data_IF_735550822345
#
_entry.id   IF_735550822345
#
_cell.length_a   1.000
_cell.length_b   1.000
_cell.length_c   1.000
_cell.angle_alpha   90.00
_cell.angle_beta   90.00
_cell.angle_gamma   90.00
#
_symmetry.space_group_name_H-M   'P 1'
#
loop_
_entity.id
_entity.type
_entity.pdbx_description
1 polymer ?
#
# COMPACT_ATOMS: atom_id res chain seq x y z
N UNK A 1 48.40 15.53 14.87
CA UNK A 1 47.01 15.67 14.92
C UNK A 1 46.77 14.86 13.41
N UNK A 2 46.48 13.74 12.92
CA UNK A 2 45.18 13.45 11.96
C UNK A 2 43.66 13.31 12.07
N UNK A 3 43.51 14.21 11.41
CA UNK A 3 41.52 14.62 11.76
C UNK A 3 40.44 13.22 11.89
N UNK A 4 40.16 12.76 12.86
CA UNK A 4 38.95 11.72 12.47
C UNK A 4 38.06 12.29 11.45
N UNK A 5 38.07 11.47 10.12
CA UNK A 5 36.92 11.37 9.27
C UNK A 5 35.84 10.13 10.16
N UNK A 6 34.90 11.02 10.11
CA UNK A 6 33.60 9.95 10.72
C UNK A 6 32.86 9.18 9.37
N UNK A 7 33.54 8.13 9.53
CA UNK A 7 32.81 7.44 8.13
C UNK A 7 31.55 6.21 8.46
N UNK A 8 30.13 6.84 8.19
CA UNK A 8 29.05 6.46 8.48
C UNK A 8 28.51 4.97 7.37
N UNK A 9 28.70 3.94 8.24
CA UNK A 9 28.12 2.87 7.68
C UNK A 9 27.01 2.88 7.57
N UNK A 10 26.29 2.52 6.28
CA UNK A 10 24.90 2.17 6.40
C UNK A 10 24.69 0.18 5.70
N UNK A 11 24.60 -0.56 6.91
CA UNK A 11 24.06 -1.90 6.59
C UNK A 11 23.11 -2.07 6.21
N UNK A 12 22.50 -3.03 4.98
CA UNK A 12 21.77 -3.15 4.72
C UNK A 12 21.70 -5.13 4.16
N UNK A 13 21.39 -5.92 5.30
CA UNK A 13 20.90 -7.19 5.23
C UNK A 13 20.73 -8.08 4.16
N UNK A 14 21.12 -8.59 3.34
CA UNK A 14 20.52 -9.21 2.28
C UNK A 14 20.83 -10.94 2.32
N UNK A 15 19.95 -11.80 3.50
CA UNK A 15 19.76 -13.09 3.53
C UNK A 15 19.66 -14.04 1.91
N UNK A 16 20.77 -14.41 1.73
CA UNK A 16 20.51 -15.51 0.38
C UNK A 16 20.72 -16.41 1.16
N UNK A 17 19.37 -18.05 1.27
CA UNK A 17 19.80 -19.16 1.72
C UNK A 17 20.43 -20.02 0.97
N UNK A 18 21.66 -20.25 1.51
CA UNK A 18 22.15 -21.29 1.48
C UNK A 18 22.71 -21.88 2.77
N UNK A 19 22.93 -22.82 3.21
CA UNK A 19 23.33 -23.66 4.39
C UNK A 19 24.74 -22.96 5.21
N UNK A 20 24.66 -22.81 6.40
CA UNK A 20 24.47 -21.78 7.26
C UNK A 20 26.39 -21.11 7.83
N UNK A 21 26.15 -20.59 6.86
CA UNK A 21 27.55 -19.85 7.24
C UNK A 21 28.07 -18.37 6.64
N UNK A 22 27.23 -17.54 5.79
CA UNK A 22 27.55 -16.66 5.12
C UNK A 22 26.40 -15.83 4.86
N UNK A 23 26.27 -14.20 5.54
CA UNK A 23 25.30 -13.58 5.17
C UNK A 23 26.15 -12.72 4.37
N UNK A 24 25.47 -11.95 3.07
CA UNK A 24 26.33 -11.03 2.16
C UNK A 24 25.56 -9.54 2.64
N UNK A 25 26.34 -8.69 3.16
CA UNK A 25 25.29 -7.21 3.01
C UNK A 25 26.11 -6.22 2.36
N UNK A 26 25.29 -5.64 1.43
CA UNK A 26 25.72 -3.99 1.24
C UNK A 26 26.14 -2.91 1.98
N UNK A 27 27.53 -2.91 1.28
CA UNK A 27 27.72 -1.48 2.38
C UNK A 27 27.83 -0.23 1.53
N UNK A 28 27.11 1.13 1.73
CA UNK A 28 27.37 2.50 0.97
C UNK A 28 28.54 2.90 1.58
N UNK A 29 29.40 3.51 0.86
CA UNK A 29 30.35 4.70 1.46
C UNK A 29 29.82 5.89 1.02
N UNK A 30 29.60 6.71 2.00
CA UNK A 30 30.18 8.02 2.02
C UNK A 30 31.19 8.81 1.56
N UNK A 31 31.46 9.47 0.92
CA UNK A 31 32.73 10.06 0.96
C UNK A 31 32.85 11.66 1.48
N UNK A 32 32.88 12.21 2.74
CA UNK A 32 33.26 13.49 2.49
C UNK A 32 32.88 14.37 1.99
N UNK A 33 31.87 15.13 1.53
CA UNK A 33 32.30 16.74 0.77
C UNK A 33 31.49 16.44 -1.13
N UNK A 34 31.07 15.10 -1.47
CA UNK A 34 30.52 15.18 -2.61
C UNK A 34 29.09 14.80 -2.78
N UNK A 35 27.93 15.58 -3.60
CA UNK A 35 26.68 15.11 -3.37
C UNK A 35 26.63 13.97 -4.83
N UNK A 36 27.02 13.54 -4.78
CA UNK A 36 27.02 12.26 -6.20
C UNK A 36 26.77 11.14 -5.31
N UNK A 37 25.79 10.73 -6.02
CA UNK A 37 25.17 8.96 -5.56
C UNK A 37 26.11 7.80 -5.18
N UNK A 38 25.77 7.13 -4.47
CA UNK A 38 26.28 6.14 -3.78
C UNK A 38 27.08 4.82 -4.89
N UNK A 39 27.93 4.69 -5.53
CA UNK A 39 27.92 3.61 -6.19
C UNK A 39 27.63 2.27 -5.77
N UNK A 40 27.15 1.38 -6.06
CA UNK A 40 27.05 -0.14 -5.20
C UNK A 40 28.59 -0.94 -5.38
N UNK A 41 28.87 -0.83 -4.47
CA UNK A 41 29.80 -1.65 -3.86
C UNK A 41 29.61 -3.30 -4.32
N UNK A 42 30.21 -4.01 -4.58
CA UNK A 42 30.25 -5.58 -4.52
C UNK A 42 30.24 -6.38 -3.51
N UNK A 43 29.09 -7.11 -3.30
CA UNK A 43 29.03 -7.86 -1.90
C UNK A 43 30.35 -8.65 -1.29
N UNK A 44 31.09 -8.36 -0.09
CA UNK A 44 32.05 -9.13 0.40
C UNK A 44 31.64 -10.10 1.29
N UNK A 45 32.50 -10.84 1.25
CA UNK A 45 31.99 -12.03 2.34
C UNK A 45 32.27 -12.19 3.85
N UNK A 46 31.64 -12.18 4.58
CA UNK A 46 31.95 -12.62 5.79
C UNK A 46 30.94 -13.32 6.93
N UNK A 47 31.65 -13.92 7.94
CA UNK A 47 31.89 -15.04 9.06
C UNK A 47 31.94 -14.91 10.26
N UNK A 48 31.03 -15.35 11.00
CA UNK A 48 31.10 -14.95 12.07
C UNK A 48 31.82 -15.94 12.90
N UNK A 49 32.23 -15.67 14.34
CA UNK A 49 33.23 -16.70 15.02
C UNK A 49 32.78 -16.77 16.64
N UNK A 50 32.10 -17.94 16.41
CA UNK A 50 31.34 -17.96 17.92
C UNK A 50 32.42 -19.60 18.74
N UNK A 51 33.26 -19.81 18.17
CA UNK A 51 33.79 -21.11 18.89
C UNK A 51 34.91 -20.85 19.56
N UNK A 52 35.65 -21.69 19.98
CA UNK A 52 37.05 -22.16 20.63
C UNK A 52 38.08 -20.98 19.55
N UNK A 53 39.15 -20.41 19.75
CA UNK A 53 40.08 -19.93 19.28
C UNK A 53 40.92 -20.72 18.02
N UNK A 54 41.00 -22.31 18.41
CA UNK A 54 41.63 -22.91 17.33
C UNK A 54 40.76 -22.50 15.92
N UNK A 55 39.16 -22.88 15.97
CA UNK A 55 37.95 -22.99 14.88
C UNK A 55 38.30 -21.58 14.84
N UNK A 56 37.93 -20.34 15.19
CA UNK A 56 37.91 -18.77 14.88
C UNK A 56 39.50 -18.66 13.94
N UNK A 57 40.72 -19.19 13.74
CA UNK A 57 41.53 -19.43 13.15
C UNK A 57 41.37 -20.08 11.92
N UNK A 58 40.66 -21.21 11.87
CA UNK A 58 40.43 -21.59 10.46
C UNK A 58 39.39 -21.20 9.92
N UNK A 59 38.46 -20.52 10.84
CA UNK A 59 36.90 -19.65 9.52
C UNK A 59 38.03 -18.53 9.50
N UNK A 60 38.90 -17.68 9.66
CA UNK A 60 39.41 -16.56 9.59
C UNK A 60 40.37 -17.30 8.52
N UNK A 61 41.00 -17.42 8.36
CA UNK A 61 42.10 -18.19 7.27
C UNK A 61 41.45 -18.79 6.09
N UNK A 62 40.22 -19.12 6.39
CA UNK A 62 39.50 -19.72 5.13
C UNK A 62 38.57 -18.69 4.47
N UNK A 63 37.98 -18.05 5.30
CA UNK A 63 37.38 -16.51 4.56
C UNK A 63 38.30 -15.76 4.21
N UNK A 64 39.60 -15.41 4.43
CA UNK A 64 40.34 -14.49 3.77
C UNK A 64 41.20 -15.08 2.67
N UNK A 65 41.13 -16.38 2.40
CA UNK A 65 42.00 -16.95 1.34
C UNK A 65 40.26 -17.18 0.00
N UNK A 66 39.47 -17.30 0.44
CA UNK A 66 38.40 -16.87 -0.53
C UNK A 66 37.93 -15.33 -0.64
N UNK A 67 38.40 -14.29 0.02
CA UNK A 67 38.37 -12.85 0.15
C UNK A 67 39.28 -12.29 -1.05
N UNK A 68 40.40 -12.58 -0.68
CA UNK A 68 42.01 -12.61 -1.81
C UNK A 68 41.50 -13.12 -2.93
N UNK A 69 41.32 -14.74 -3.21
CA UNK A 69 40.78 -14.96 -4.42
C UNK A 69 40.08 -14.30 -5.08
N UNK A 70 39.55 -13.12 -4.78
CA UNK A 70 38.30 -12.77 -5.29
C UNK A 70 38.97 -11.53 -5.51
N UNK A 71 39.91 -10.38 -4.53
CA UNK A 71 39.84 -9.52 -4.56
C UNK A 71 39.04 -8.90 -3.87
N UNK A 72 39.07 -8.94 -2.64
CA UNK A 72 37.89 -8.70 -1.78
C UNK A 72 38.76 -8.67 -0.23
N UNK A 73 37.92 -7.54 0.59
CA UNK A 73 38.18 -7.16 2.03
C UNK A 73 37.39 -8.28 2.33
N UNK A 74 38.13 -8.91 3.33
CA UNK A 74 37.10 -9.49 4.80
C UNK A 74 36.30 -8.85 5.29
N UNK A 75 35.27 -9.06 6.16
CA UNK A 75 34.82 -8.36 7.15
C UNK A 75 34.51 -9.45 8.24
N UNK A 76 34.96 -9.09 9.50
CA UNK A 76 34.67 -9.98 10.79
C UNK A 76 33.56 -8.97 11.99
N UNK A 77 32.79 -9.87 12.41
CA UNK A 77 32.01 -9.31 13.48
C UNK A 77 31.62 -10.02 14.38
N UNK A 78 32.17 -9.69 15.94
CA UNK A 78 31.85 -10.38 16.75
C UNK A 78 30.72 -10.62 16.94
N UNK A 79 29.95 -12.05 17.69
CA UNK A 79 28.57 -12.31 18.21
C UNK A 79 28.36 -11.60 19.33
N UNK A 80 28.89 -10.97 20.18
CA UNK A 80 28.39 -10.43 21.04
C UNK A 80 27.64 -8.82 20.48
N UNK A 81 28.08 -8.17 19.17
CA UNK A 81 27.84 -7.62 18.62
C UNK A 81 26.36 -7.34 18.09
N UNK A 82 25.95 -8.67 17.80
CA UNK A 82 24.90 -9.46 16.72
C UNK A 82 23.76 -9.52 18.32
N UNK A 83 23.93 -9.57 19.25
CA UNK A 83 23.07 -9.99 20.62
C UNK A 83 22.56 -8.72 20.74
N UNK A 84 23.48 -7.64 21.02
CA UNK A 84 23.03 -6.19 21.47
C UNK A 84 22.26 -5.44 20.69
N UNK A 85 22.92 -5.98 18.95
CA UNK A 85 22.04 -5.10 17.76
C UNK A 85 20.72 -5.76 17.23
N UNK A 86 20.26 -7.00 18.43
CA UNK A 86 18.98 -7.71 18.35
C UNK A 86 18.31 -7.07 19.28
N UNK A 87 18.84 -6.90 20.65
CA UNK A 87 18.11 -6.37 21.90
C UNK A 87 17.93 -4.56 21.18
N UNK A 88 18.47 -3.75 20.20
CA UNK A 88 18.05 -2.65 19.99
C UNK A 88 17.51 -2.69 19.02
N UNK A 89 17.06 -3.70 17.92
CA UNK A 89 16.32 -3.86 16.86
C UNK A 89 14.97 -3.08 17.28
N UNK A 90 14.27 -2.11 15.94
CA UNK A 90 12.89 -1.53 16.18
C UNK A 90 12.14 -2.65 16.26
N UNK A 91 11.12 -2.60 16.92
CA UNK A 91 9.86 -3.69 16.98
C UNK A 91 9.22 -3.68 15.74
N UNK A 92 8.37 -4.53 15.92
CA UNK A 92 7.87 -4.83 14.22
C UNK A 92 6.25 -4.74 14.48
N UNK A 93 5.34 -4.55 13.74
CA UNK A 93 3.99 -4.20 13.20
C UNK A 93 3.94 -4.82 12.24
N UNK A 94 2.96 -6.26 12.30
CA UNK A 94 2.80 -7.13 11.10
C UNK A 94 1.24 -7.10 10.46
N UNK A 95 0.83 -7.12 9.38
CA UNK A 95 -0.70 -7.47 8.72
C UNK A 95 -0.22 -8.71 7.81
N UNK A 96 -1.16 -9.66 7.30
CA UNK A 96 -1.28 -10.57 6.69
C UNK A 96 -2.42 -9.79 5.59
N UNK A 97 -1.78 -9.49 4.61
CA UNK A 97 -2.51 -9.09 3.60
C UNK A 97 -3.25 -10.19 2.71
N UNK A 98 -5.06 -10.18 2.50
CA UNK A 98 -5.62 -11.02 2.10
C UNK A 98 -7.23 -10.33 1.00
N UNK A 99 -7.64 -11.34 0.85
CA UNK A 99 -9.12 -10.65 0.24
C UNK A 99 -8.97 -10.08 -1.38
N UNK A 100 -10.02 -8.63 -1.67
CA UNK A 100 -9.55 -8.74 -2.63
C UNK A 100 -8.47 -7.22 -2.43
N UNK A 101 -8.35 -6.82 -3.58
CA UNK A 101 -6.92 -5.81 -4.10
C UNK A 101 -7.43 -4.15 -2.89
N UNK A 102 -8.53 -3.81 -3.17
CA UNK A 102 -8.94 -2.73 -2.20
C UNK A 102 -8.93 -3.07 -0.24
N UNK A 103 -9.10 -4.30 0.08
CA UNK A 103 -8.85 -4.77 1.37
C UNK A 103 -7.64 -4.17 1.71
N UNK A 104 -6.71 -5.51 0.55
CA UNK A 104 -5.28 -5.46 0.89
C UNK A 104 -4.75 -3.81 0.99
N UNK A 105 -5.22 -3.08 0.25
CA UNK A 105 -4.52 -1.19 -0.14
C UNK A 105 -4.72 -0.77 1.87
N UNK A 106 -6.15 -1.45 2.51
CA UNK A 106 -6.24 -0.71 3.32
C UNK A 106 -5.31 -1.62 4.75
N UNK A 107 -5.41 -2.69 4.41
CA UNK A 107 -4.31 -3.39 5.30
C UNK A 107 -3.02 -2.84 5.12
N UNK A 108 -2.44 -2.77 3.95
CA UNK A 108 -1.11 -1.99 3.58
C UNK A 108 -1.27 -1.14 4.37
N UNK A 109 -2.05 0.19 3.92
CA UNK A 109 -1.79 1.58 4.35
C UNK A 109 -1.88 1.76 5.80
N UNK A 110 -2.74 1.20 6.29
CA UNK A 110 -3.28 1.63 7.98
C UNK A 110 -1.81 0.99 8.70
N UNK A 111 -1.47 -0.52 8.21
CA UNK A 111 -0.28 -0.73 8.73
C UNK A 111 1.07 0.20 9.04
N UNK A 112 1.18 0.50 7.57
CA UNK A 112 2.23 1.43 7.71
C UNK A 112 2.54 2.69 8.26
N UNK A 113 0.71 3.28 7.89
CA UNK A 113 0.64 4.43 8.95
C UNK A 113 1.03 4.10 10.23
N UNK A 114 -0.13 3.08 11.32
CA UNK A 114 0.05 2.88 12.76
C UNK A 114 1.70 2.65 12.74
N UNK A 115 2.54 2.00 11.82
CA UNK A 115 3.96 1.41 12.36
C UNK A 115 4.72 2.85 12.36
N UNK A 116 4.47 3.75 11.37
CA UNK A 116 5.29 4.94 11.41
C UNK A 116 5.22 5.52 12.60
N UNK A 117 4.19 5.80 12.82
CA UNK A 117 3.03 6.76 14.07
C UNK A 117 3.82 5.76 15.45
N UNK A 118 3.91 4.81 15.51
CA UNK A 118 4.50 4.08 16.93
C UNK A 118 6.39 3.89 16.70
N UNK A 119 7.05 4.13 15.69
CA UNK A 119 8.38 3.82 15.50
C UNK A 119 8.56 2.82 15.43
N UNK A 120 7.38 1.72 14.93
CA UNK A 120 7.93 0.17 14.39
C UNK A 120 8.29 0.24 12.99
N UNK A 121 8.33 -1.21 12.56
CA UNK A 121 8.81 -1.50 11.16
C UNK A 121 7.65 -2.46 10.75
N UNK A 122 6.71 -2.18 9.76
CA UNK A 122 5.72 -2.32 9.29
C UNK A 122 6.35 -3.62 8.50
N UNK A 123 5.31 -4.69 8.67
CA UNK A 123 5.69 -6.17 8.34
C UNK A 123 4.50 -6.52 7.32
N UNK A 124 4.61 -7.13 6.01
CA UNK A 124 3.25 -7.45 5.21
C UNK A 124 3.54 -8.56 4.59
N UNK A 125 2.62 -10.04 5.01
CA UNK A 125 2.56 -11.37 4.21
C UNK A 125 2.05 -11.34 3.26
N UNK A 126 1.81 -12.17 2.81
CA UNK A 126 1.76 -11.41 0.90
C UNK A 126 1.00 -10.49 -0.10
N UNK A 127 2.35 -10.00 0.62
CA UNK A 127 2.54 -8.21 -0.55
C UNK A 127 2.41 -8.74 -2.40
N UNK A 128 2.83 -9.87 -2.12
CA UNK A 128 3.17 -10.20 -4.12
C UNK A 128 1.95 -9.90 -4.88
N UNK A 129 0.38 -9.97 -4.88
CA UNK A 129 -0.38 -9.54 -5.24
C UNK A 129 -0.22 -7.55 -5.22
N UNK A 130 -0.30 -6.73 -4.15
CA UNK A 130 -0.03 -5.32 -4.29
C UNK A 130 1.11 -4.61 -4.97
N UNK A 131 2.68 -6.29 -4.93
CA UNK A 131 4.04 -5.93 -5.31
C UNK A 131 3.79 -6.43 -7.26
N UNK A 132 2.68 -6.86 -7.44
CA UNK A 132 2.43 -6.67 -9.19
C UNK A 132 1.95 -5.86 -9.42
N UNK A 133 1.13 -4.43 -8.94
CA UNK A 133 0.55 -3.79 -9.28
C UNK A 133 1.65 -2.16 -9.05
N UNK A 134 1.84 -2.20 -8.10
CA UNK A 134 2.42 -0.90 -7.67
C UNK A 134 3.86 -1.32 -6.97
N UNK A 135 4.48 -0.11 -7.02
CA UNK A 135 6.16 0.32 -6.78
C UNK A 135 6.61 -0.05 -5.38
N UNK A 136 5.60 -1.48 -4.42
CA UNK A 136 5.83 -1.48 -3.13
C UNK A 136 7.46 -1.55 -2.67
N UNK A 137 7.77 -0.42 -1.87
CA UNK A 137 9.08 -0.24 -1.47
C UNK A 137 9.91 -0.98 0.15
N UNK A 138 8.43 -1.02 0.66
CA UNK A 138 8.40 -1.58 2.07
C UNK A 138 8.32 -3.38 2.36
N UNK A 139 9.35 -3.69 1.22
CA UNK A 139 9.48 -5.21 1.37
C UNK A 139 10.31 -5.61 2.56
N UNK A 140 10.27 -6.14 3.73
CA UNK A 140 10.37 -6.87 4.76
C UNK A 140 10.32 -7.85 4.77
N UNK A 141 11.36 -8.76 4.94
CA UNK A 141 11.15 -10.32 5.11
C UNK A 141 10.86 -10.82 6.72
N UNK A 142 10.26 -11.65 7.09
CA UNK A 142 10.01 -11.62 8.53
C UNK A 142 11.01 -12.58 8.57
N UNK A 143 11.99 -11.70 10.08
CA UNK A 143 12.35 -12.84 11.24
C UNK A 143 11.79 -13.81 11.94
N UNK A 144 11.55 -15.40 11.81
CA UNK A 144 10.97 -15.95 12.42
C UNK A 144 10.68 -16.39 13.40
N UNK A 145 12.30 -16.28 14.45
CA UNK A 145 12.29 -16.18 15.98
C UNK A 145 11.78 -15.06 16.84
N UNK A 146 11.18 -14.07 16.36
CA UNK A 146 10.48 -13.36 17.22
C UNK A 146 8.64 -13.90 17.79
N UNK A 147 8.67 -13.52 18.96
CA UNK A 147 7.29 -13.81 19.65
C UNK A 147 6.38 -12.63 19.18
N UNK A 148 4.94 -12.97 18.94
CA UNK A 148 4.18 -12.01 18.15
C UNK A 148 3.13 -12.10 19.21
N UNK A 149 2.34 -10.65 19.24
CA UNK A 149 1.15 -10.63 19.90
C UNK A 149 0.38 -10.12 19.09
N UNK A 150 -0.95 -10.88 18.94
CA UNK A 150 -2.62 -10.47 18.21
C UNK A 150 -2.99 -9.68 18.84
N UNK A 151 -3.37 -8.59 17.97
CA UNK A 151 -4.09 -7.79 18.22
C UNK A 151 -5.32 -7.49 17.39
N UNK A 152 -6.70 -7.76 17.44
CA UNK A 152 -7.78 -7.54 16.55
C UNK A 152 -8.31 -6.12 16.19
N UNK A 153 -8.59 -5.80 15.95
CA UNK A 153 -9.48 -4.72 15.02
C UNK A 153 -10.81 -4.39 16.54
N UNK A 154 -11.37 -3.77 16.68
CA UNK A 154 -12.82 -3.98 17.17
C UNK A 154 -14.03 -3.86 16.06
N UNK A 155 -13.82 -3.47 15.04
CA UNK A 155 -14.56 -3.22 13.60
C UNK A 155 -13.81 -3.15 12.22
N UNK A 156 -14.70 -3.35 11.24
CA UNK A 156 -13.95 -3.44 9.96
C UNK A 156 -13.91 -1.81 9.40
N UNK A 157 -15.06 -0.62 9.85
CA UNK A 157 -14.81 0.08 9.24
C UNK A 157 -15.06 1.95 9.75
N UNK A 158 -14.55 0.90 11.09
CA UNK A 158 -14.48 2.14 12.40
C UNK A 158 -12.80 2.58 12.75
N UNK A 159 -12.56 3.72 13.39
CA UNK A 159 -11.84 3.84 13.91
C UNK A 159 -11.11 3.37 15.13
N UNK A 160 -10.58 2.43 15.31
CA UNK A 160 -10.33 1.78 16.77
C UNK A 160 -9.02 2.58 17.27
N UNK A 161 -9.47 3.47 18.60
CA UNK A 161 -8.59 4.09 19.03
C UNK A 161 -7.27 3.51 20.02
N UNK A 162 -7.76 2.10 19.97
CA UNK A 162 -6.35 1.05 21.31
C UNK A 162 -5.18 1.00 20.28
N UNK A 163 -6.09 0.85 18.63
CA UNK A 163 -4.60 0.60 17.91
C UNK A 163 -3.69 2.08 17.79
N UNK A 164 -3.71 3.14 18.83
CA UNK A 164 -2.93 4.16 18.76
C UNK A 164 -1.60 3.92 19.65
N UNK A 165 -1.86 2.60 20.41
CA UNK A 165 -0.38 2.78 21.00
C UNK A 165 -0.11 1.07 21.21
N UNK A 166 0.44 0.69 20.72
CA UNK A 166 1.05 -0.84 21.28
C UNK A 166 1.49 -0.87 22.53
N UNK A 167 1.82 -2.24 23.11
CA UNK A 167 2.71 -3.09 24.42
C UNK A 167 4.27 -2.29 23.45
N UNK A 168 5.68 -2.75 24.18
CA UNK A 168 6.74 -3.08 23.49
C UNK A 168 7.03 -4.36 23.23
N UNK A 169 6.13 -4.81 22.23
CA UNK A 169 6.49 -6.20 21.53
C UNK A 169 6.20 -6.34 20.53
N UNK A 170 6.69 -6.82 19.60
CA UNK A 170 6.10 -7.31 18.06
C UNK A 170 4.31 -7.61 18.02
N UNK A 171 3.85 -6.86 16.92
CA UNK A 171 2.52 -7.36 16.89
C UNK A 171 2.15 -7.73 15.61
N UNK A 172 0.74 -8.81 15.70
CA UNK A 172 0.59 -9.19 14.69
C UNK A 172 -1.46 -8.93 14.76
N UNK A 173 -1.30 -7.59 13.42
CA UNK A 173 -2.50 -6.94 12.99
C UNK A 173 -3.87 -7.78 12.99
N UNK A 174 -4.92 -8.48 13.10
CA UNK A 174 -5.87 -8.61 12.28
C UNK A 174 -7.28 -7.49 12.43
N UNK A 175 -7.24 -6.97 11.04
CA UNK A 175 -8.22 -6.43 10.35
C UNK A 175 -8.66 -6.18 9.14
N UNK A 176 -9.70 -5.39 8.60
CA UNK A 176 -9.85 -5.11 7.47
C UNK A 176 -8.97 -3.62 7.16
N UNK A 177 -8.98 -3.10 8.34
CA UNK A 177 -8.29 -1.59 8.99
C UNK A 177 -9.16 -0.63 8.01
N UNK A 178 -10.35 0.00 7.57
CA UNK A 178 -10.85 0.41 6.85
C UNK A 178 -11.09 2.18 6.91
N UNK A 179 -9.87 2.78 7.83
CA UNK A 179 -9.65 4.08 8.26
C UNK A 179 -8.94 4.74 7.80
N UNK A 180 -9.48 5.98 7.02
CA UNK A 180 -7.94 6.71 6.50
C UNK A 180 -7.75 7.36 7.67
N UNK A 181 -8.10 7.54 8.67
CA UNK A 181 -7.27 7.99 10.04
C UNK A 181 -5.50 7.07 10.43
N UNK A 182 -5.60 6.09 9.88
CA UNK A 182 -4.27 5.11 10.44
C UNK A 182 -3.71 5.50 9.72
N UNK A 183 -3.46 5.79 8.72
CA UNK A 183 -2.70 6.58 7.52
C UNK A 183 -2.38 7.91 7.14
N UNK A 184 -3.36 8.65 7.51
CA UNK A 184 -3.50 10.63 7.11
C UNK A 184 -2.44 10.83 7.19
N UNK A 185 -1.43 11.11 8.41
CA UNK A 185 -0.50 11.77 8.51
C UNK A 185 0.96 11.45 7.78
N UNK A 186 0.88 10.18 6.73
CA UNK A 186 1.38 9.50 5.96
C UNK A 186 1.42 9.47 4.63
N UNK A 187 0.33 10.33 4.09
CA UNK A 187 -0.20 10.01 2.65
C UNK A 187 0.32 10.20 1.67
N UNK A 188 1.45 11.07 1.77
CA UNK A 188 2.51 11.08 0.66
C UNK A 188 3.55 9.91 0.66
N UNK A 189 3.27 8.74 1.82
CA UNK A 189 4.47 7.55 1.60
C UNK A 189 3.33 6.87 1.16
N UNK A 190 1.94 6.69 1.81
CA UNK A 190 1.07 6.22 0.57
C UNK A 190 0.95 5.89 -0.89
N UNK A 191 0.71 7.09 -1.15
CA UNK A 191 0.79 7.55 -2.99
C UNK A 191 1.94 6.99 -3.13
N UNK A 192 3.64 7.02 -3.33
CA UNK A 192 4.56 6.93 -3.52
C UNK A 192 4.59 4.94 -3.70
N UNK A 193 4.23 4.30 -2.62
CA UNK A 193 3.97 3.20 -1.64
C UNK A 193 3.14 2.41 -3.34
N UNK A 194 2.00 3.18 -3.69
CA UNK A 194 0.76 2.39 -4.46
C UNK A 194 1.08 3.37 -5.78
N UNK A 195 2.13 3.44 -6.14
CA UNK A 195 2.61 3.83 -7.98
C UNK A 195 2.47 2.63 -8.44
N UNK A 196 1.67 2.93 -9.61
CA UNK A 196 1.44 1.60 -10.44
C UNK A 196 3.10 1.16 -11.11
N UNK A 197 3.30 -0.17 -11.46
CA UNK A 197 4.07 -0.46 -12.44
C UNK A 197 3.82 -0.01 -13.72
N UNK A 198 5.46 0.03 -14.43
CA UNK A 198 5.16 0.30 -15.89
C UNK A 198 4.35 -0.21 -17.02
N UNK A 199 3.73 -1.26 -16.41
CA UNK A 199 2.96 -1.98 -17.59
C UNK A 199 2.08 -1.75 -17.02
N UNK A 200 1.14 -1.48 -16.15
CA UNK A 200 -0.39 -0.79 -15.68
C UNK A 200 -0.20 0.55 -16.24
N UNK A 201 0.97 1.66 -15.97
CA UNK A 201 0.63 2.74 -16.04
C UNK A 201 0.53 3.01 -17.83
N UNK A 202 1.30 2.48 -18.39
CA UNK A 202 1.73 2.15 -19.86
C UNK A 202 0.12 1.79 -20.58
N UNK A 203 -0.58 0.51 -20.07
CA UNK A 203 -2.18 0.58 -20.45
C UNK A 203 -3.07 1.68 -19.83
N UNK A 204 -2.93 2.26 -19.09
CA UNK A 204 -3.70 3.33 -18.75
C UNK A 204 -3.66 4.29 -18.93
N UNK A 205 -2.39 4.99 -19.66
CA UNK A 205 -2.19 6.26 -19.89
C UNK A 205 -2.92 5.92 -21.58
N UNK A 206 -2.81 4.92 -22.56
CA UNK A 206 -3.63 4.39 -23.61
C UNK A 206 -5.29 5.05 -23.47
N UNK A 207 -5.63 4.30 -22.26
CA UNK A 207 -7.41 4.73 -22.06
C UNK A 207 -7.35 6.04 -22.17
N UNK A 208 -6.46 6.97 -21.29
CA UNK A 208 -6.91 7.92 -21.03
C UNK A 208 -6.26 8.63 -21.68
N UNK A 209 -5.41 8.52 -23.02
CA UNK A 209 -5.06 9.46 -24.01
C UNK A 209 -6.41 9.63 -25.12
N UNK A 210 -7.38 8.00 -25.16
CA UNK A 210 -7.99 8.18 -25.85
C UNK A 210 -9.32 9.40 -25.70
N UNK A 211 -9.39 9.15 -24.62
CA UNK A 211 -10.50 10.04 -24.17
C UNK A 211 -10.11 11.54 -24.16
N UNK A 212 -8.86 12.18 -23.54
CA UNK A 212 -8.56 13.06 -23.66
C UNK A 212 -8.00 14.08 -24.89
N UNK A 213 -7.85 13.75 -26.07
CA UNK A 213 -7.76 13.61 -27.70
C UNK A 213 -8.95 14.66 -27.48
N UNK A 214 -8.53 15.68 -28.64
CA UNK A 214 -9.32 16.16 -29.14
C UNK A 214 -10.57 17.30 -28.59
N UNK A 215 -10.40 17.69 -27.51
CA UNK A 215 -11.58 18.59 -26.52
C UNK A 215 -10.76 19.75 -25.63
N UNK A 216 -10.97 20.76 -26.06
CA UNK A 216 -10.68 22.26 -24.94
C UNK A 216 -11.61 21.71 -23.55
N UNK A 217 -10.55 22.45 -22.72
CA UNK A 217 -11.41 22.37 -21.45
C UNK A 217 -12.53 21.17 -21.20
N UNK A 218 -11.53 20.16 -21.25
CA UNK A 218 -12.50 18.68 -20.89
C UNK A 218 -12.30 18.64 -19.63
N UNK A 219 -12.53 17.50 -18.79
CA UNK A 219 -12.65 17.22 -17.44
C UNK A 219 -13.24 15.65 -17.67
N UNK A 220 -12.09 14.56 -17.01
CA UNK A 220 -12.87 13.13 -17.30
C UNK A 220 -13.08 12.79 -15.63
N UNK A 221 -14.31 12.49 -15.46
CA UNK A 221 -14.80 11.93 -13.95
C UNK A 221 -14.49 10.57 -14.25
N UNK A 222 -13.99 9.69 -13.48
CA UNK A 222 -14.16 8.10 -12.54
C UNK A 222 -15.29 7.95 -12.68
N UNK A 223 -16.07 6.83 -12.77
CA UNK A 223 -17.46 6.39 -12.85
C UNK A 223 -17.03 5.11 -11.76
N UNK A 224 -17.29 4.62 -10.55
CA UNK A 224 -17.27 3.41 -10.18
C UNK A 224 -18.73 2.97 -9.32
N UNK A 225 -19.24 1.50 -10.64
CA UNK A 225 -19.98 1.16 -9.85
C UNK A 225 -20.21 -0.30 -9.48
N UNK A 226 -20.27 -0.45 -8.16
CA UNK A 226 -20.16 -1.61 -7.77
C UNK A 226 -21.85 -2.38 -7.05
N UNK A 227 -21.66 -3.76 -7.73
CA UNK A 227 -22.89 -4.40 -7.99
C UNK A 227 -22.78 -6.05 -7.39
N UNK A 228 -21.61 -5.99 -7.93
CA UNK A 228 -21.97 -7.76 -8.61
C UNK A 228 -21.96 -8.76 -7.43
N UNK A 229 -20.95 -8.60 -6.16
CA UNK A 229 -21.45 -9.75 -4.21
C UNK A 229 -21.71 -8.78 -4.32
N UNK A 230 -22.62 -7.21 -4.31
CA UNK A 230 -23.44 -6.68 -3.37
C UNK A 230 -25.28 -7.28 -3.33
N UNK A 231 -25.53 -7.89 -4.53
CA UNK A 231 -26.54 -8.01 -4.75
C UNK A 231 -26.64 -9.95 -3.99
N UNK A 232 -25.50 -10.77 -3.78
CA UNK A 232 -25.64 -11.45 -3.25
C UNK A 232 -26.32 -12.00 -1.78
N UNK A 233 -27.16 -13.08 -2.10
CA UNK A 233 -28.14 -12.96 -0.44
C UNK A 233 -27.31 -12.61 0.58
N UNK A 234 -26.34 -13.37 0.98
CA UNK A 234 -25.41 -13.03 2.37
C UNK A 234 -24.75 -11.54 2.36
N UNK A 235 -24.71 -10.96 1.45
CA UNK A 235 -24.39 -9.58 1.64
C UNK A 235 -25.47 -8.68 1.51
N UNK A 236 -26.51 -8.80 1.08
CA UNK A 236 -27.85 -8.28 0.72
C UNK A 236 -28.40 -8.37 2.76
N UNK A 237 -28.59 -9.69 3.11
CA UNK A 237 -28.69 -10.05 4.47
C UNK A 237 -27.68 -9.37 5.82
N UNK A 238 -26.08 -8.87 4.95
CA UNK A 238 -25.27 -8.14 6.32
C UNK A 238 -25.73 -6.77 5.88
N UNK A 239 -26.39 -6.17 5.08
CA UNK A 239 -26.45 -4.86 5.04
C UNK A 239 -26.00 -4.35 3.64
N UNK A 240 -25.45 -4.86 2.98
CA UNK A 240 -25.06 -3.91 1.82
C UNK A 240 -26.44 -3.68 0.53
N UNK A 241 -25.98 -2.56 -0.24
CA UNK A 241 -26.83 -1.80 -0.55
C UNK A 241 -26.16 -1.30 -2.01
N UNK A 242 -26.92 -1.43 -3.13
CA UNK A 242 -26.22 -0.89 -4.35
C UNK A 242 -26.63 -0.02 -5.11
N UNK A 243 -26.01 0.74 -5.72
CA UNK A 243 -26.67 2.60 -6.16
C UNK A 243 -28.19 2.53 -7.02
N UNK A 244 -28.95 3.39 -6.66
CA UNK A 244 -30.23 2.91 -7.68
C UNK A 244 -29.84 4.06 -9.12
N UNK A 245 -30.40 3.83 -10.29
CA UNK A 245 -30.05 4.76 -10.98
C UNK A 245 -30.46 6.47 -10.69
N UNK A 246 -31.09 7.19 -9.41
CA UNK A 246 -31.51 8.26 -9.27
C UNK A 246 -29.91 8.65 -8.82
N UNK A 247 -29.31 7.67 -7.85
CA UNK A 247 -27.93 8.16 -7.46
C UNK A 247 -27.29 8.60 -8.21
N UNK A 248 -26.73 8.22 -9.12
CA UNK A 248 -26.21 8.74 -10.92
C UNK A 248 -26.96 10.04 -11.04
N UNK A 249 -27.75 10.10 -11.35
CA UNK A 249 -28.42 11.52 -12.01
C UNK A 249 -28.22 12.31 -10.60
N UNK A 250 -28.14 12.43 -9.98
CA UNK A 250 -27.65 13.42 -8.85
C UNK A 250 -26.47 13.78 -8.60
N UNK A 251 -25.72 12.64 -8.81
CA UNK A 251 -24.13 12.87 -8.77
C UNK A 251 -23.28 13.41 -10.03
N UNK A 252 -23.52 13.19 -10.93
CA UNK A 252 -23.81 13.93 -12.62
C UNK A 252 -24.41 15.61 -12.12
N UNK A 253 -25.18 15.49 -12.02
CA UNK A 253 -25.67 17.40 -11.70
C UNK A 253 -24.77 17.83 -10.73
N UNK A 254 -24.65 17.12 -9.41
CA UNK A 254 -23.71 18.04 -8.87
C UNK A 254 -22.50 17.82 -8.57
N UNK A 255 -22.14 17.44 -9.52
CA UNK A 255 -20.25 16.58 -10.38
C UNK A 255 -20.61 18.49 -10.98
N UNK A 256 -21.51 18.30 -12.26
CA UNK A 256 -21.56 19.88 -13.47
C UNK A 256 -21.33 21.02 -12.19
N UNK A 257 -22.60 20.92 -11.04
CA UNK A 257 -22.23 22.04 -10.44
C UNK A 257 -20.97 22.67 -9.73
N UNK A 258 -19.99 21.40 -9.19
CA UNK A 258 -18.91 21.88 -8.66
C UNK A 258 -17.71 22.29 -9.34
N UNK A 259 -18.15 22.02 -11.14
CA UNK A 259 -17.17 21.96 -11.80
C UNK A 259 -17.81 22.83 -13.07
N UNK A 260 -18.37 23.68 -13.24
CA UNK A 260 -19.26 24.58 -13.82
C UNK A 260 -18.07 25.08 -15.14
N UNK A 261 -18.80 25.34 -16.37
CA UNK A 261 -18.07 25.89 -17.64
C UNK A 261 -17.15 25.06 -18.18
N UNK A 262 -17.13 23.41 -17.97
CA UNK A 262 -16.36 22.38 -18.55
C UNK A 262 -17.22 21.03 -18.97
N UNK A 263 -16.67 20.99 -20.20
CA UNK A 263 -16.98 19.28 -20.72
C UNK A 263 -16.57 18.31 -19.90
N UNK A 264 -17.93 17.81 -19.38
CA UNK A 264 -17.27 16.41 -18.33
C UNK A 264 -17.69 15.55 -19.28
N UNK A 265 -16.85 14.60 -19.08
CA UNK A 265 -16.95 12.81 -19.47
C UNK A 265 -16.97 12.21 -18.63
N UNK A 266 -18.29 11.20 -18.12
CA UNK A 266 -18.14 10.11 -17.49
C UNK A 266 -17.93 9.00 -17.74
N UNK A 267 -16.51 8.58 -17.34
CA UNK A 267 -15.80 6.84 -17.33
C UNK A 267 -16.24 6.41 -16.56
N UNK A 268 -17.42 5.59 -16.93
CA UNK A 268 -17.93 3.85 -16.27
C UNK A 268 -17.14 2.96 -16.18
N UNK A 269 -17.17 2.31 -14.82
CA UNK A 269 -16.75 0.96 -14.53
C UNK A 269 -17.37 -0.17 -13.60
N UNK A 270 -17.86 -1.12 -14.00
CA UNK A 270 -18.11 -1.63 -13.32
C UNK A 270 -18.36 -3.27 -13.50
N UNK A 271 -18.66 -4.02 -12.01
CA UNK A 271 -18.61 -5.69 -12.41
C UNK A 271 -20.15 -5.68 -13.06
N UNK A 272 -21.17 -5.16 -13.05
CA UNK A 272 -22.58 -5.19 -13.80
C UNK A 272 -22.32 -4.21 -14.61
N UNK A 273 -21.79 -4.12 -15.91
CA UNK A 273 -21.93 -3.13 -17.34
C UNK A 273 -23.39 -3.10 -17.93
N UNK A 274 -24.00 -4.33 -17.92
CA UNK A 274 -25.15 -4.37 -18.18
C UNK A 274 -26.11 -3.32 -17.96
N UNK A 275 -26.55 -3.75 -16.76
CA UNK A 275 -27.22 -2.91 -15.65
C UNK A 275 -27.09 -1.40 -15.81
N UNK A 276 -25.98 -1.08 -15.98
CA UNK A 276 -25.07 0.09 -15.93
C UNK A 276 -25.81 0.58 -17.10
N UNK A 277 -25.58 0.23 -18.39
CA UNK A 277 -25.83 0.32 -19.28
C UNK A 277 -27.65 0.70 -19.75
N UNK A 278 -28.26 -0.20 -18.92
CA UNK A 278 -30.10 0.06 -18.82
C UNK A 278 -30.59 1.33 -17.90
N UNK A 279 -29.32 1.70 -16.92
CA UNK A 279 -29.75 2.62 -15.88
C UNK A 279 -29.15 4.02 -15.74
N UNK A 280 -28.28 3.94 -16.29
CA UNK A 280 -27.51 5.09 -16.22
C UNK A 280 -27.65 5.69 -17.76
N UNK A 281 -28.44 6.62 -18.15
CA UNK A 281 -28.56 7.31 -19.06
C UNK A 281 -28.32 8.86 -19.53
N UNK A 282 -27.41 9.21 -19.71
CA UNK A 282 -26.69 10.44 -19.66
C UNK A 282 -25.48 10.63 -20.64
N UNK A 283 -25.78 11.64 -22.01
CA UNK A 283 -24.94 11.81 -22.96
C UNK A 283 -23.31 11.95 -23.24
N UNK A 284 -22.74 12.20 -21.79
CA UNK A 284 -21.75 12.55 -21.29
C UNK A 284 -20.99 10.93 -20.99
N UNK A 285 -21.51 10.02 -20.51
CA UNK A 285 -21.35 8.67 -20.30
C UNK A 285 -20.53 8.38 -21.10
N UNK A 286 -19.63 7.77 -21.00
CA UNK A 286 -18.52 6.44 -21.71
C UNK A 286 -18.03 5.27 -21.03
N UNK A 287 -18.69 4.42 -21.43
CA UNK A 287 -18.48 2.81 -20.84
C UNK A 287 -17.53 2.09 -21.04
N UNK A 288 -16.36 1.94 -19.89
CA UNK A 288 -15.23 1.41 -20.28
C UNK A 288 -15.22 0.26 -20.39
N UNK A 289 -14.48 -0.65 -21.58
CA UNK A 289 -14.33 -2.20 -21.56
C UNK A 289 -14.19 -3.18 -20.41
N UNK A 290 -14.30 -4.17 -20.59
CA UNK A 290 -14.21 -5.22 -19.65
C UNK A 290 -12.32 -5.36 -19.40
N UNK A 291 -11.75 -4.94 -18.67
CA UNK A 291 -10.29 -5.05 -18.48
C UNK A 291 -10.16 -5.00 -17.14
N UNK A 292 -8.98 -5.84 -16.79
CA UNK A 292 -8.32 -6.08 -14.97
C UNK A 292 -8.93 -5.57 -14.18
N UNK A 293 -9.12 -5.61 -12.81
CA UNK A 293 -9.29 -4.64 -12.13
C UNK A 293 -8.23 -3.45 -11.74
N UNK A 294 -7.02 -4.08 -11.93
CA UNK A 294 -5.95 -3.27 -11.90
C UNK A 294 -6.13 -2.06 -12.66
N UNK A 295 -6.11 -2.51 -13.95
CA UNK A 295 -6.44 -1.69 -15.34
C UNK A 295 -7.41 -0.64 -14.92
N UNK A 296 -8.81 -1.26 -14.45
CA UNK A 296 -9.61 -0.30 -14.20
C UNK A 296 -8.88 0.61 -12.76
N UNK A 297 -8.54 0.73 -11.97
CA UNK A 297 -8.32 0.73 -11.03
C UNK A 297 -7.38 2.10 -11.46
N UNK A 298 -6.23 2.07 -11.99
CA UNK A 298 -5.11 2.69 -12.34
C UNK A 298 -5.92 3.93 -13.80
N UNK A 299 -6.62 3.40 -14.50
CA UNK A 299 -7.69 4.09 -15.58
C UNK A 299 -8.58 5.45 -14.72
N UNK A 300 -9.44 4.71 -13.99
CA UNK A 300 -10.34 5.57 -12.61
C UNK A 300 -9.58 6.60 -12.26
N UNK A 301 -8.08 6.27 -11.42
CA UNK A 301 -7.76 7.11 -10.59
C UNK A 301 -6.83 8.57 -11.42
N UNK A 302 -6.80 8.44 -12.70
CA UNK A 302 -6.40 9.06 -13.50
C UNK A 302 -7.11 10.10 -13.92
N UNK A 303 -8.51 10.02 -13.52
CA UNK A 303 -9.71 10.94 -13.69
C UNK A 303 -9.39 12.41 -13.20
N UNK A 304 -9.75 13.24 -13.38
CA UNK A 304 -9.67 14.48 -12.63
C UNK A 304 -10.74 14.36 -10.78
N UNK A 305 -12.07 13.89 -11.37
CA UNK A 305 -12.51 13.63 -10.56
C UNK A 305 -13.03 12.40 -10.46
N UNK A 306 -13.68 11.73 -9.01
CA UNK A 306 -14.48 10.53 -9.07
C UNK A 306 -15.82 10.62 -8.77
N UNK A 307 -16.68 9.73 -8.73
CA UNK A 307 -18.22 9.62 -8.58
C UNK A 307 -17.69 7.70 -8.19
N UNK A 308 -17.98 7.68 -6.48
CA UNK A 308 -18.07 6.25 -6.45
C UNK A 308 -19.26 5.58 -5.54
N UNK A 309 -19.64 4.06 -5.59
CA UNK A 309 -20.75 3.85 -5.18
C UNK A 309 -20.28 3.07 -3.56
N UNK A 310 -20.58 2.29 -3.19
CA UNK A 310 -20.33 1.04 -2.05
C UNK A 310 -18.70 0.06 -1.97
N UNK A 311 -17.94 -0.03 -1.18
CA UNK A 311 -16.96 -0.80 -0.90
C UNK A 311 -15.65 0.07 -1.17
N UNK A 312 -14.75 -0.93 -0.84
CA UNK A 312 -12.91 -0.51 -0.73
C UNK A 312 -12.54 0.00 -2.22
N UNK A 313 -12.57 -1.16 -3.30
CA UNK A 313 -11.83 -0.86 -4.51
C UNK A 313 -12.63 0.86 -5.02
N UNK A 314 -13.42 1.26 -4.97
CA UNK A 314 -13.56 2.56 -5.49
C UNK A 314 -13.39 3.53 -4.65
N UNK A 315 -13.37 3.39 -3.27
CA UNK A 315 -12.30 4.09 -2.19
C UNK A 315 -10.99 4.69 -2.70
N UNK A 316 -10.13 3.04 -3.02
CA UNK A 316 -9.14 3.89 -3.35
C UNK A 316 -8.63 4.07 -4.73
N UNK A 317 -9.54 4.15 -5.50
CA UNK A 317 -9.71 4.53 -7.30
C UNK A 317 -9.84 6.26 -6.43
N UNK A 318 -11.21 7.19 -5.55
CA UNK A 318 -11.08 8.23 -5.24
C UNK A 318 -9.93 8.69 -4.68
N UNK A 319 -9.45 7.89 -3.44
CA UNK A 319 -8.01 8.58 -2.73
C UNK A 319 -6.93 8.79 -3.61
N UNK A 320 -6.73 7.79 -4.92
CA UNK A 320 -5.31 7.85 -5.72
C UNK A 320 -5.82 9.23 -6.69
N UNK A 321 -6.86 9.42 -6.72
CA UNK A 321 -7.01 10.30 -8.33
C UNK A 321 -7.42 11.90 -6.95
N UNK A 322 -7.22 11.93 -6.38
CA UNK A 322 -7.03 13.04 -4.83
C UNK A 322 -7.78 14.61 -5.85
N UNK A 323 -9.09 14.40 -6.18
CA UNK A 323 -9.85 15.11 -7.27
C UNK A 323 -11.19 15.13 -5.90
N UNK A 324 -11.85 16.02 -6.47
CA UNK A 324 -13.14 15.90 -6.20
C UNK A 324 -13.93 14.35 -6.07
N UNK A 325 -14.64 13.85 -5.06
CA UNK A 325 -15.13 12.78 -5.01
C UNK A 325 -16.40 12.61 -4.37
N UNK A 326 -17.49 12.37 -4.93
CA UNK A 326 -18.64 11.98 -4.62
C UNK A 326 -19.22 10.62 -4.10
N UNK A 327 -19.51 9.74 -3.32
CA UNK A 327 -19.75 9.45 -3.19
C UNK A 327 -21.37 8.83 -2.67
N UNK A 328 -21.82 7.40 -2.52
CA UNK A 328 -23.40 6.98 -2.32
C UNK A 328 -23.12 6.43 -1.00
N UNK A 329 -24.27 7.30 -0.24
CA UNK A 329 -24.44 7.05 1.10
C UNK A 329 -25.24 5.62 1.78
N UNK A 330 -25.92 5.64 0.77
CA UNK A 330 -27.18 4.31 1.02
C UNK A 330 -26.64 3.10 1.20
N UNK A 331 -24.88 2.73 0.83
CA UNK A 331 -24.84 1.19 0.97
C UNK A 331 -24.82 0.56 1.73
N UNK A 332 -24.83 1.16 3.05
CA UNK A 332 -25.25 0.51 3.95
C UNK A 332 -26.79 0.67 4.39
N UNK A 333 -26.71 -0.17 4.60
CA UNK A 333 -28.44 -0.09 5.35
C UNK A 333 -28.68 -0.15 6.63
N UNK A 334 -29.56 0.59 6.96
CA UNK A 334 -29.42 1.21 8.39
C UNK A 334 -30.08 0.13 9.33
N UNK A 335 -30.19 0.00 10.40
CA UNK A 335 -30.69 -1.50 11.19
C UNK A 335 -30.10 -2.58 10.52
N UNK A 336 -28.65 -3.09 10.30
CA UNK A 336 -28.11 -3.80 9.60
C UNK A 336 -26.81 -4.10 10.62
N UNK A 337 -26.27 -5.23 10.70
CA UNK A 337 -25.32 -6.27 11.10
C UNK A 337 -23.89 -5.23 10.22
N UNK A 338 -23.95 -4.93 9.07
CA UNK A 338 -23.07 -3.52 8.86
C UNK A 338 -23.16 -2.46 9.22
N UNK A 339 -23.65 -1.83 9.31
CA UNK A 339 -24.44 -0.43 9.89
C UNK A 339 -23.04 -0.17 11.46
N UNK A 340 -23.63 -1.74 12.45
CA UNK A 340 -23.27 -1.74 13.42
C UNK A 340 -21.59 -1.80 14.02
N UNK A 341 -21.06 -2.01 12.30
CA UNK A 341 -19.50 -1.71 12.40
C UNK A 341 -18.92 -0.59 11.32
N UNK A 342 -19.71 0.09 11.07
CA UNK A 342 -19.88 1.18 9.94
C UNK A 342 -19.77 2.38 10.48
N UNK A 343 -18.40 2.97 10.07
CA UNK A 343 -18.38 4.79 10.82
C UNK A 343 -18.19 5.55 9.43
N UNK A 344 -19.22 6.05 8.88
CA UNK A 344 -19.13 7.34 7.48
C UNK A 344 -17.79 8.41 7.98
N UNK A 345 -17.41 9.04 8.74
CA UNK A 345 -16.94 9.80 9.40
C UNK A 345 -15.61 9.52 9.40
N UNK A 346 -15.28 8.04 9.81
CA UNK A 346 -14.26 6.85 10.07
C UNK A 346 -13.43 6.38 8.84
N UNK A 347 -14.45 6.03 7.52
CA UNK A 347 -14.06 5.45 6.63
C UNK A 347 -14.05 6.47 5.42
N UNK A 348 -14.76 7.63 5.51
CA UNK A 348 -14.33 8.07 4.53
C UNK A 348 -13.95 9.60 4.85
N UNK A 349 -12.87 9.96 4.31
CA UNK A 349 -11.82 11.31 4.37
C UNK A 349 -12.31 12.81 4.68
N UNK A 350 -12.47 13.56 5.22
CA UNK A 350 -12.77 15.02 4.95
C UNK A 350 -12.86 15.55 3.58
N UNK A 351 -14.03 16.13 3.57
CA UNK A 351 -13.96 16.83 1.87
C UNK A 351 -14.44 15.79 0.88
N UNK A 352 -15.32 14.76 1.15
CA UNK A 352 -15.78 13.55 0.52
C UNK A 352 -17.29 14.12 0.46
N UNK A 353 -18.08 14.23 -0.71
CA UNK A 353 -19.18 14.44 -0.54
C UNK A 353 -20.24 13.61 -0.86
N UNK A 354 -20.99 12.85 0.50
CA UNK A 354 -22.16 11.78 0.14
C UNK A 354 -23.16 12.42 -0.26
N UNK A 355 -24.09 11.36 -1.54
CA UNK A 355 -24.77 11.76 -1.44
C UNK A 355 -26.09 10.52 -1.09
N UNK A 356 -27.35 10.59 -1.18
CA UNK A 356 -28.29 9.29 -1.35
C UNK A 356 -28.43 8.87 -2.05
#
# INVERSE_FOLDING_TARGET
MPRHLSTIFCVTFVCINVFPLYILVKIFYFSGNSTRMAEEAPLSPMVQLNHRIGNQMFMYASTFGHARAQHRVPVFIEARNLSRMAEEAPLSLMVQLNHRIGNQMFMYASTFGLARAQHRVPVFIEARNLSRIFKITSRRRMNSFKRWRVFKESSYAKFDSKLRKFPETNIFLLGFLQSWRYFHNVDDEIRREFTFVPSIQKKADVVISDYRSNVTNHVLVGVHVRRGDFLLPFSWHHGYRVAKASYFVKAFAKMRSLVPNKNLTFLVASDDLPWCRDNIKDASVKFLPNMTAEIHLAVLSRCDHVIITGGSFGWWIAWLANGITIYYKGFVKIYSPLEEGFSARDYYPPGWIGLP
#
